data_IF_111552170817
#
_entry.id   IF_111552170817
#
_cell.length_a   1.000
_cell.length_b   1.000
_cell.length_c   1.000
_cell.angle_alpha   90.00
_cell.angle_beta   90.00
_cell.angle_gamma   90.00
#
_symmetry.space_group_name_H-M   'P 1'
#
loop_
_entity.id
_entity.type
_entity.pdbx_description
1 polymer ?
#
# COMPACT_ATOMS: atom_id res chain seq x y z
N UNK A 1 18.57 14.22 -10.79
CA UNK A 1 18.22 14.62 -10.05
C UNK A 1 16.31 14.05 -9.89
N UNK A 2 15.37 13.16 -8.64
CA UNK A 2 14.87 12.75 -8.73
C UNK A 2 13.57 13.86 -8.32
N UNK A 3 12.57 14.01 -8.97
CA UNK A 3 11.41 15.07 -8.59
C UNK A 3 10.82 15.16 -7.54
N UNK A 4 10.75 15.96 -6.82
CA UNK A 4 10.32 15.87 -5.41
C UNK A 4 8.49 15.48 -5.96
N UNK A 5 8.23 13.95 -5.07
CA UNK A 5 6.27 13.71 -5.09
C UNK A 5 6.08 14.74 -3.92
N UNK A 6 4.85 14.91 -4.68
CA UNK A 6 4.14 15.91 -3.82
C UNK A 6 2.26 16.11 -3.64
N UNK A 7 1.98 15.44 -2.58
CA UNK A 7 0.42 15.89 -2.40
C UNK A 7 -0.39 16.42 -2.96
N UNK A 8 -1.73 15.70 -4.11
CA UNK A 8 -2.28 16.39 -4.80
C UNK A 8 -3.56 16.38 -4.29
N UNK A 9 -4.39 17.64 -4.64
CA UNK A 9 -6.10 17.95 -4.01
C UNK A 9 -6.90 16.71 -4.58
N UNK A 10 -8.02 16.16 -4.55
CA UNK A 10 -8.34 15.38 -4.96
C UNK A 10 -7.91 13.62 -5.04
N UNK A 11 -6.77 13.45 -5.05
CA UNK A 11 -5.76 12.65 -5.06
C UNK A 11 -5.94 11.55 -3.57
N UNK A 12 -5.99 10.14 -3.73
CA UNK A 12 -6.13 9.44 -2.64
C UNK A 12 -4.57 8.27 -2.46
N UNK A 13 -4.44 8.09 -1.36
CA UNK A 13 -2.65 7.75 -0.86
C UNK A 13 -3.52 7.04 0.69
N UNK A 14 -2.50 5.87 0.56
CA UNK A 14 -2.50 4.92 1.30
C UNK A 14 -1.39 4.31 1.84
N UNK A 15 -1.45 3.57 3.13
CA UNK A 15 -0.42 2.74 3.64
C UNK A 15 -1.09 1.71 4.68
N UNK A 16 -0.27 0.76 5.02
CA UNK A 16 -0.53 -0.31 5.70
C UNK A 16 0.12 -0.25 7.03
N UNK A 17 -0.69 -0.60 8.21
CA UNK A 17 -0.67 -0.62 9.62
C UNK A 17 0.55 -1.53 9.62
N UNK A 18 1.60 -0.89 10.18
CA UNK A 18 3.25 -1.74 10.37
C UNK A 18 2.79 -2.83 11.72
N UNK A 19 1.60 -2.98 12.49
CA UNK A 19 1.52 -4.20 13.34
C UNK A 19 0.47 -5.20 12.61
N UNK A 20 -0.70 -4.73 11.56
CA UNK A 20 -1.31 -5.19 11.39
C UNK A 20 -1.34 -4.97 9.33
N UNK A 21 -0.57 -6.24 8.94
CA UNK A 21 -0.25 -5.92 7.07
C UNK A 21 -2.01 -6.41 6.68
N UNK A 22 -2.98 -6.66 7.47
CA UNK A 22 -4.48 -6.17 6.37
C UNK A 22 -4.92 -5.09 6.64
N UNK A 23 -4.64 -4.68 7.54
CA UNK A 23 -5.06 -2.99 7.87
C UNK A 23 -4.78 -2.01 6.33
N UNK A 24 -5.64 -1.36 6.00
CA UNK A 24 -4.51 -0.48 5.16
C UNK A 24 -5.79 0.97 5.73
N UNK A 25 -4.71 1.79 5.66
CA UNK A 25 -5.07 2.98 6.18
C UNK A 25 -5.13 3.79 4.42
N UNK A 26 -6.18 4.62 4.53
CA UNK A 26 -6.30 5.35 2.43
C UNK A 26 -7.21 6.57 3.18
N UNK A 27 -6.32 7.86 2.97
CA UNK A 27 -7.08 8.85 2.32
C UNK A 27 -7.01 9.86 1.27
N UNK A 28 -8.24 10.85 1.29
CA UNK A 28 -8.14 11.84 0.24
C UNK A 28 -7.46 12.97 0.55
N UNK A 29 -6.49 14.10 0.13
CA UNK A 29 -6.32 15.25 -0.11
C UNK A 29 -7.61 15.97 -0.39
N UNK A 30 -8.28 16.68 0.77
CA UNK A 30 -9.31 17.83 0.48
C UNK A 30 -8.91 18.81 0.08
N UNK A 31 -7.89 19.19 0.62
CA UNK A 31 -7.34 20.89 0.54
C UNK A 31 -5.48 20.57 0.93
N UNK A 32 -5.10 21.11 0.05
CA UNK A 32 -3.22 21.08 0.18
C UNK A 32 -2.89 23.23 0.59
N UNK A 33 -2.10 23.39 1.32
CA UNK A 33 -0.92 24.58 1.41
C UNK A 33 0.15 23.73 0.79
N UNK A 34 1.25 24.90 0.69
CA UNK A 34 2.55 24.44 1.07
C UNK A 34 3.21 23.65 2.19
N UNK A 35 2.80 23.64 3.33
CA UNK A 35 3.22 23.32 4.54
C UNK A 35 2.13 22.28 5.07
N UNK A 36 1.20 22.42 4.70
CA UNK A 36 0.11 21.43 5.07
C UNK A 36 -0.93 20.61 4.09
N UNK A 37 -1.68 19.70 4.76
CA UNK A 37 -3.14 19.18 3.95
C UNK A 37 -4.09 18.92 4.70
N UNK A 38 -4.99 18.75 4.35
CA UNK A 38 -6.59 18.55 5.06
C UNK A 38 -6.75 17.02 4.23
N UNK A 39 -7.19 15.96 5.21
CA UNK A 39 -7.29 14.75 5.07
C UNK A 39 -8.76 14.59 5.27
N UNK A 40 -9.31 13.47 4.30
CA UNK A 40 -10.48 12.65 4.59
C UNK A 40 -10.26 11.06 4.45
N UNK A 41 -10.87 10.72 5.61
CA UNK A 41 -10.79 9.20 5.55
C UNK A 41 -12.06 8.43 4.71
N UNK A 42 -11.86 7.07 4.54
CA UNK A 42 -12.94 6.31 3.82
C UNK A 42 -14.14 5.70 4.65
N UNK A 43 -14.47 6.94 5.76
CA UNK A 43 -16.03 7.16 6.13
C UNK A 43 -16.35 7.95 6.31
N UNK A 44 -15.54 9.05 5.63
CA UNK A 44 -16.25 10.69 5.21
C UNK A 44 -15.49 11.56 6.37
N UNK A 45 -15.28 11.06 7.67
CA UNK A 45 -14.69 11.90 8.22
C UNK A 45 -13.36 13.12 7.96
N UNK A 46 -13.48 14.00 8.01
CA UNK A 46 -12.27 14.64 7.51
C UNK A 46 -11.53 14.99 9.84
N UNK A 47 -10.08 14.49 9.04
CA UNK A 47 -8.86 14.55 10.43
C UNK A 47 -8.76 15.75 10.54
N UNK A 48 -8.75 17.03 9.58
CA UNK A 48 -8.25 17.93 10.00
C UNK A 48 -7.01 18.08 9.07
N UNK A 49 -6.23 19.62 9.89
CA UNK A 49 -5.06 20.06 9.50
C UNK A 49 -3.84 19.02 9.69
N UNK A 50 -2.61 18.56 9.06
CA UNK A 50 -1.54 17.95 8.44
C UNK A 50 -0.12 18.93 8.27
N UNK A 51 0.73 18.71 8.99
CA UNK A 51 1.77 19.51 8.40
C UNK A 51 2.52 18.30 7.49
N UNK A 52 3.25 19.12 6.64
CA UNK A 52 4.35 17.91 5.66
C UNK A 52 5.26 18.16 6.00
N UNK A 53 6.18 16.74 6.19
CA UNK A 53 7.21 16.39 6.21
C UNK A 53 8.03 15.97 4.74
N UNK A 54 8.82 16.20 4.53
CA UNK A 54 9.97 15.41 3.73
C UNK A 54 10.85 14.26 3.99
N UNK A 55 10.30 13.14 2.95
CA UNK A 55 11.31 12.08 3.63
C UNK A 55 11.96 11.13 2.14
N UNK A 56 13.12 10.97 1.76
CA UNK A 56 13.76 10.63 0.98
C UNK A 56 13.27 11.11 -1.02
N UNK A 57 13.23 12.47 -0.72
CA UNK A 57 12.30 13.09 -2.00
C UNK A 57 10.61 12.72 -2.16
N UNK A 58 10.02 12.69 -1.24
CA UNK A 58 8.78 12.57 -0.67
C UNK A 58 7.75 13.09 0.29
N UNK A 59 6.95 13.78 -0.24
CA UNK A 59 5.98 14.66 1.06
C UNK A 59 5.39 13.51 1.83
N UNK A 60 5.47 13.41 2.98
CA UNK A 60 4.68 12.54 3.90
C UNK A 60 4.37 13.22 4.99
N UNK A 61 3.02 12.83 5.68
CA UNK A 61 2.31 12.91 6.64
C UNK A 61 1.65 11.76 7.62
N UNK A 62 1.70 12.51 8.71
CA UNK A 62 0.67 11.30 9.86
C UNK A 62 -0.76 11.58 10.21
N UNK A 63 -1.64 10.96 9.15
CA UNK A 63 -3.10 11.17 9.47
C UNK A 63 -3.52 11.10 10.86
N UNK A 64 -2.86 10.29 11.87
CA UNK A 64 -3.62 9.91 13.30
C UNK A 64 -2.60 10.84 14.15
N UNK A 65 -1.61 11.65 13.58
CA UNK A 65 -0.59 12.55 14.50
C UNK A 65 0.69 11.74 15.17
N UNK A 66 1.40 12.22 15.53
CA UNK A 66 3.04 11.72 15.66
C UNK A 66 3.09 10.66 17.33
N UNK A 67 3.03 9.93 16.85
CA UNK A 67 3.36 8.59 18.10
C UNK A 67 3.87 7.23 17.63
N UNK A 68 4.63 6.41 18.56
CA UNK A 68 5.48 5.58 17.48
C UNK A 68 4.72 4.19 17.16
N UNK A 69 5.03 3.76 15.54
CA UNK A 69 4.41 3.43 14.79
C UNK A 69 3.30 3.76 14.36
N UNK A 70 3.12 5.21 13.77
CA UNK A 70 1.83 5.74 13.66
C UNK A 70 1.93 5.63 12.19
N UNK A 71 0.86 5.50 11.31
CA UNK A 71 0.41 5.36 10.16
C UNK A 71 1.11 6.47 9.16
N UNK A 72 1.95 6.54 7.93
CA UNK A 72 3.12 7.39 7.85
C UNK A 72 2.49 7.26 6.05
N UNK A 73 1.57 8.34 5.44
CA UNK A 73 1.40 7.96 3.88
C UNK A 73 1.81 9.29 3.08
N UNK A 74 2.62 8.79 2.15
CA UNK A 74 3.74 9.40 1.37
C UNK A 74 3.00 9.57 -0.12
N UNK A 75 3.27 10.52 -0.65
CA UNK A 75 2.60 11.18 -1.69
C UNK A 75 3.15 9.92 -3.06
N UNK A 76 4.05 9.22 -2.78
CA UNK A 76 4.36 8.30 -3.50
C UNK A 76 3.72 7.39 -3.93
N UNK A 77 2.90 6.62 -3.04
CA UNK A 77 1.94 5.87 -2.84
C UNK A 77 0.56 6.19 -2.99
N UNK A 78 0.39 6.45 -3.94
CA UNK A 78 -0.98 6.65 -4.75
C UNK A 78 -1.83 5.21 -5.03
N UNK A 79 -3.21 5.95 -4.22
CA UNK A 79 -3.95 4.50 -4.11
C UNK A 79 -4.35 4.02 -5.73
N UNK A 80 -4.66 2.93 -5.91
CA UNK A 80 -5.06 2.52 -7.39
C UNK A 80 -6.18 2.89 -7.46
N UNK A 81 -7.48 2.85 -8.71
CA UNK A 81 -8.34 2.34 -9.43
C UNK A 81 -9.11 3.61 -8.46
N UNK A 82 -10.59 3.51 -9.35
CA UNK A 82 -11.61 4.88 -9.41
C UNK A 82 -13.15 4.55 -8.05
N UNK A 83 -13.52 4.93 -8.27
CA UNK A 83 -14.72 4.94 -6.65
C UNK A 83 -14.26 5.35 -5.57
N UNK A 84 -15.02 4.57 -4.65
CA UNK A 84 -14.70 5.33 -3.27
C UNK A 84 -13.45 4.56 -2.64
N UNK A 85 -13.12 5.19 -1.69
CA UNK A 85 -12.08 4.76 -1.17
C UNK A 85 -12.47 3.29 -0.38
N UNK A 86 -13.52 2.96 -0.08
CA UNK A 86 -13.67 1.37 0.08
C UNK A 86 -13.37 0.50 -0.78
N UNK A 87 -13.60 0.87 -1.99
CA UNK A 87 -13.83 0.33 -3.08
C UNK A 87 -12.72 0.13 -4.05
N UNK A 88 -11.66 0.77 -3.90
CA UNK A 88 -10.04 1.00 -3.90
C UNK A 88 -9.32 0.23 -3.04
N UNK A 89 -9.68 0.22 -1.97
CA UNK A 89 -9.32 -0.43 -0.83
C UNK A 89 -9.25 -2.35 -1.24
N UNK A 90 -10.87 -2.52 -1.33
CA UNK A 90 -11.66 -3.82 -1.69
C UNK A 90 -10.75 -4.16 -3.01
N UNK A 91 -10.49 -3.73 -4.04
CA UNK A 91 -9.61 -3.90 -4.96
C UNK A 91 -8.19 -4.18 -4.87
N UNK A 92 -7.97 -3.89 -3.57
CA UNK A 92 -6.18 -4.25 -3.53
C UNK A 92 -6.26 -5.43 -2.98
N UNK A 93 -6.84 -5.96 -1.47
CA UNK A 93 -7.09 -7.15 -0.98
C UNK A 93 -7.46 -8.03 -1.98
N UNK A 94 -8.05 -7.85 -3.08
CA UNK A 94 -8.62 -9.08 -4.40
C UNK A 94 -7.57 -9.29 -5.11
N UNK A 95 -6.55 -8.54 -5.41
CA UNK A 95 -5.59 -8.72 -6.33
C UNK A 95 -4.45 -9.35 -5.14
N UNK A 96 -4.32 -9.14 -4.25
CA UNK A 96 -3.37 -9.92 -3.37
C UNK A 96 -3.39 -11.13 -3.35
N UNK A 97 -5.09 -11.27 -3.00
CA UNK A 97 -5.40 -13.08 -2.54
C UNK A 97 -5.39 -13.57 -4.07
N UNK A 98 -5.51 -13.17 -5.16
CA UNK A 98 -5.33 -13.77 -6.67
C UNK A 98 -3.80 -13.78 -6.90
N UNK A 99 -2.66 -13.09 -6.61
CA UNK A 99 -1.32 -13.57 -6.80
C UNK A 99 -1.09 -14.47 -5.49
N UNK A 100 -0.82 -14.30 -4.65
CA UNK A 100 -0.72 -15.45 -3.55
C UNK A 100 -1.26 -16.51 -4.09
N UNK A 101 -2.92 -17.04 -4.41
CA UNK A 101 -2.97 -18.06 -5.06
C UNK A 101 -2.18 -18.68 -6.51
N UNK A 102 -1.91 -17.83 -7.11
CA UNK A 102 -0.98 -18.19 -8.64
C UNK A 102 0.57 -17.93 -7.95
N UNK A 103 1.01 -17.61 -7.29
CA UNK A 103 2.10 -18.12 -6.55
C UNK A 103 2.42 -19.51 -5.65
N UNK A 104 1.36 -19.89 -5.21
CA UNK A 104 1.29 -20.75 -4.83
C UNK A 104 1.42 -21.94 -5.51
N UNK A 105 0.38 -22.12 -6.71
CA UNK A 105 0.47 -23.25 -7.49
C UNK A 105 1.68 -23.08 -8.28
N UNK A 106 2.64 -22.13 -8.58
CA UNK A 106 3.49 -22.10 -9.26
C UNK A 106 4.60 -22.85 -8.29
N UNK A 107 4.58 -22.54 -7.13
CA UNK A 107 5.45 -23.32 -5.92
C UNK A 107 5.34 -24.66 -6.02
N UNK A 108 3.58 -25.02 -5.76
CA UNK A 108 3.62 -26.58 -6.02
C UNK A 108 4.53 -27.09 -7.24
N UNK A 109 3.98 -26.53 -8.40
CA UNK A 109 4.22 -27.34 -9.57
C UNK A 109 6.12 -27.61 -9.43
N UNK A 110 6.63 -26.46 -9.26
CA UNK A 110 8.26 -26.48 -8.93
C UNK A 110 9.00 -27.08 -8.18
N UNK A 111 8.33 -27.29 -6.97
CA UNK A 111 8.27 -28.37 -6.15
C UNK A 111 8.15 -29.99 -6.70
N UNK A 112 7.32 -29.81 -7.02
CA UNK A 112 6.83 -31.47 -8.22
C UNK A 112 7.72 -31.94 -9.12
N UNK A 113 7.87 -30.47 -9.79
CA UNK A 113 9.21 -30.96 -10.92
C UNK A 113 10.49 -31.49 -10.40
N UNK A 114 10.72 -30.93 -9.25
CA UNK A 114 12.26 -31.14 -8.28
C UNK A 114 12.34 -32.62 -7.70
N UNK A 115 10.30 -33.02 -7.35
CA UNK A 115 10.52 -34.21 -6.77
C UNK A 115 11.01 -35.11 -8.39
N UNK A 116 10.12 -34.75 -8.86
CA UNK A 116 10.77 -36.19 -10.17
C UNK A 116 11.82 -36.52 -10.77
N UNK A 117 12.87 -34.65 -10.92
CA UNK A 117 14.04 -34.59 -11.14
C UNK A 117 14.89 -35.55 -10.25
N UNK A 118 14.68 -35.66 -8.53
CA UNK A 118 15.68 -36.00 -8.05
C UNK A 118 15.12 -37.46 -8.09
N UNK A 119 13.72 -37.88 -8.40
CA UNK A 119 13.28 -39.81 -8.55
C UNK A 119 14.29 -40.18 -9.64
N UNK A 120 14.77 -39.40 -10.82
CA UNK A 120 15.26 -39.61 -11.96
C UNK A 120 16.65 -39.84 -11.82
N UNK A 121 17.42 -38.94 -10.73
CA UNK A 121 18.44 -39.09 -10.39
C UNK A 121 18.95 -40.54 -9.96
N UNK A 122 18.19 -40.86 -8.69
CA UNK A 122 17.88 -42.45 -8.05
C UNK A 122 17.92 -43.35 -8.39
N UNK A 123 16.99 -43.31 -10.10
CA UNK A 123 17.42 -44.27 -10.66
C UNK A 123 18.58 -45.02 -11.33
N UNK A 124 19.48 -44.17 -11.38
CA UNK A 124 20.69 -44.47 -12.64
C UNK A 124 22.09 -45.33 -11.36
N UNK A 125 21.96 -45.64 -10.21
CA UNK A 125 22.66 -46.60 -9.75
C UNK A 125 22.19 -48.11 -9.94
#
# INVERSE_FOLDING_TARGET
MEELKKFEVGQCYYTRANGDHNLIYAYQVTKRTAKTVILQDSRGKIIGRRKISVYQGCETVSPKGSYSMAPLICADNVLPGEGTLRDRIEAIYRKERGENEAERRRLMIRQRMKMMFDTLQSGKE
#
